data_IF_793870716476
#
_entry.id   IF_793870716476
#
_cell.length_a   1.000
_cell.length_b   1.000
_cell.length_c   1.000
_cell.angle_alpha   90.00
_cell.angle_beta   90.00
_cell.angle_gamma   90.00
#
_symmetry.space_group_name_H-M   'P 1'
#
loop_
_entity.id
_entity.type
_entity.pdbx_description
1 polymer ?
#
# COMPACT_ATOMS: atom_id res chain seq x y z
N UNK A 1 -36.47 -1.69 -12.51
CA UNK A 1 -35.77 -0.95 -13.79
C UNK A 1 -33.96 -1.00 -13.51
N UNK A 2 -33.38 -1.73 -14.86
CA UNK A 2 -32.10 -1.84 -14.61
C UNK A 2 -31.47 -0.46 -15.19
N UNK A 3 -30.77 -0.09 -14.17
CA UNK A 3 -30.11 1.42 -14.69
C UNK A 3 -28.76 0.86 -14.77
N UNK A 4 -28.55 0.67 -16.01
CA UNK A 4 -26.83 0.64 -16.46
C UNK A 4 -26.15 1.63 -16.31
N UNK A 5 -26.33 2.38 -15.12
CA UNK A 5 -25.53 3.24 -14.92
C UNK A 5 -23.72 3.07 -15.11
N UNK A 6 -22.56 3.61 -15.59
CA UNK A 6 -21.63 3.76 -15.44
C UNK A 6 -20.75 3.79 -14.36
N UNK A 7 -21.04 2.68 -13.54
CA UNK A 7 -20.47 2.57 -12.55
C UNK A 7 -19.08 2.47 -12.46
N UNK A 8 -18.35 3.22 -12.41
CA UNK A 8 -16.72 3.53 -12.45
C UNK A 8 -15.99 2.37 -11.50
N UNK A 9 -15.53 1.45 -11.93
CA UNK A 9 -15.46 0.01 -10.96
C UNK A 9 -14.41 0.74 -9.90
N UNK A 10 -15.11 -0.34 -8.67
CA UNK A 10 -14.29 0.19 -6.84
C UNK A 10 -12.96 -0.05 -7.29
N UNK A 11 -12.40 -0.69 -8.24
CA UNK A 11 -11.25 -1.45 -8.10
C UNK A 11 -10.83 -1.08 -9.37
N UNK A 12 -10.24 -0.18 -9.82
CA UNK A 12 -9.35 0.46 -11.04
C UNK A 12 -8.21 -0.45 -10.97
N UNK A 13 -7.87 -1.41 -11.98
CA UNK A 13 -6.39 -2.26 -12.40
C UNK A 13 -5.77 -1.49 -12.05
N UNK A 14 -5.37 0.20 -12.72
CA UNK A 14 -4.54 1.38 -12.80
C UNK A 14 -4.35 1.51 -11.20
N UNK A 15 -5.08 1.74 -10.33
CA UNK A 15 -4.29 1.88 -8.84
C UNK A 15 -4.06 0.93 -7.78
N UNK A 16 -4.68 -0.43 -8.43
CA UNK A 16 -3.53 -1.76 -7.68
C UNK A 16 -2.49 -1.63 -8.21
N UNK A 17 -1.78 -0.93 -9.48
CA UNK A 17 -0.44 -1.15 -9.93
C UNK A 17 0.13 -0.24 -8.99
N UNK A 18 -0.74 1.04 -8.76
CA UNK A 18 -0.51 2.10 -8.12
C UNK A 18 0.30 1.82 -6.64
N UNK A 19 -0.57 0.92 -6.17
CA UNK A 19 -0.19 0.55 -4.65
C UNK A 19 0.69 -0.20 -4.53
N UNK A 20 0.61 -1.40 -5.87
CA UNK A 20 1.73 -1.75 -6.08
C UNK A 20 3.31 -1.34 -5.78
N UNK A 21 3.66 -0.16 -6.75
CA UNK A 21 4.93 0.50 -7.12
C UNK A 21 5.20 1.37 -5.91
N UNK A 22 3.89 1.88 -5.29
CA UNK A 22 4.16 2.97 -3.84
C UNK A 22 4.78 1.73 -3.00
N UNK A 23 4.14 0.51 -2.61
CA UNK A 23 4.63 -0.18 -1.61
C UNK A 23 6.04 -0.50 -1.77
N UNK A 24 6.45 -0.90 -2.67
CA UNK A 24 7.57 -1.68 -3.23
C UNK A 24 8.83 -0.27 -2.30
N UNK A 25 8.23 0.95 -3.49
CA UNK A 25 8.89 2.06 -2.45
C UNK A 25 9.39 2.15 -1.58
N UNK A 26 7.90 1.86 -0.41
CA UNK A 26 7.74 2.41 0.78
C UNK A 26 8.72 1.09 1.67
N UNK A 27 9.09 -0.25 1.24
CA UNK A 27 9.29 -1.92 1.41
C UNK A 27 10.87 -0.60 1.42
N UNK A 28 11.67 0.07 0.33
CA UNK A 28 13.33 0.18 0.19
C UNK A 28 13.82 1.07 1.05
N UNK A 29 12.68 1.84 1.60
CA UNK A 29 12.82 3.46 2.14
C UNK A 29 12.69 3.09 3.89
N UNK A 30 11.89 1.65 4.33
CA UNK A 30 11.97 1.67 5.46
C UNK A 30 13.23 0.48 5.80
N UNK A 31 13.39 -0.21 4.91
CA UNK A 31 14.80 -1.05 5.01
C UNK A 31 15.63 -0.48 5.22
N UNK A 32 16.05 0.66 4.34
CA UNK A 32 17.17 2.27 4.62
C UNK A 32 16.76 2.32 5.98
N UNK A 33 15.90 3.32 6.54
CA UNK A 33 15.81 3.66 8.10
C UNK A 33 15.92 2.76 9.05
N UNK A 34 15.44 0.93 8.71
CA UNK A 34 15.60 0.36 9.92
C UNK A 34 17.51 -0.58 9.75
N UNK A 35 18.17 -0.12 8.97
CA UNK A 35 19.48 -0.34 8.93
C UNK A 35 20.28 0.42 9.72
N UNK A 36 20.06 1.35 9.91
CA UNK A 36 20.33 2.68 10.94
C UNK A 36 20.21 2.34 12.17
N UNK A 37 19.03 1.59 12.67
CA UNK A 37 18.40 1.34 14.14
C UNK A 37 18.98 -0.28 14.71
N UNK A 38 20.06 -1.12 13.61
CA UNK A 38 20.29 -2.31 14.29
C UNK A 38 21.83 -2.17 14.76
N UNK A 39 21.89 -2.07 16.17
CA UNK A 39 22.84 -2.34 16.12
C UNK A 39 23.86 -3.95 16.40
N UNK A 40 24.26 -4.19 15.40
CA UNK A 40 24.52 -5.24 14.77
C UNK A 40 26.29 -5.52 14.11
N UNK A 41 27.25 -5.75 14.62
CA UNK A 41 28.69 -6.02 13.77
C UNK A 41 28.26 -6.96 11.72
N UNK A 42 27.02 -7.69 12.52
CA UNK A 42 27.15 -8.48 11.10
C UNK A 42 26.66 -7.82 10.35
N UNK A 43 26.91 -7.49 9.11
CA UNK A 43 25.96 -7.16 7.73
C UNK A 43 24.70 -7.88 7.34
N UNK A 44 24.88 -9.04 7.13
CA UNK A 44 24.02 -10.49 6.49
C UNK A 44 22.81 -10.14 7.59
N UNK A 45 22.80 -10.14 9.33
CA UNK A 45 21.74 -10.33 9.90
C UNK A 45 21.47 -9.10 9.93
N UNK A 46 21.68 -7.90 10.22
CA UNK A 46 21.11 -6.49 9.77
C UNK A 46 19.85 -6.54 8.43
N UNK A 47 20.73 -7.23 6.95
CA UNK A 47 19.61 -6.89 5.95
C UNK A 47 18.43 -8.01 6.47
N UNK A 48 18.42 -9.18 6.95
CA UNK A 48 17.69 -10.37 6.98
C UNK A 48 16.75 -9.88 8.01
N UNK A 49 17.08 -9.45 8.99
CA UNK A 49 16.26 -8.68 10.03
C UNK A 49 15.45 -6.89 9.20
N UNK A 50 16.10 -6.61 9.07
CA UNK A 50 15.36 -5.39 8.54
C UNK A 50 14.88 -5.58 7.26
N UNK A 51 14.78 -6.54 6.54
CA UNK A 51 13.77 -7.35 5.12
C UNK A 51 13.13 -7.84 5.89
N UNK A 52 12.68 -8.65 6.62
CA UNK A 52 11.87 -9.25 7.17
C UNK A 52 10.57 -8.35 8.37
N UNK A 53 11.45 -7.11 8.81
CA UNK A 53 10.34 -6.11 9.34
C UNK A 53 9.91 -5.07 8.68
N UNK A 54 10.74 -4.85 7.27
CA UNK A 54 10.00 -4.13 6.60
C UNK A 54 8.95 -4.77 5.68
N UNK A 55 9.18 -6.45 5.82
CA UNK A 55 8.13 -6.80 4.64
C UNK A 55 6.48 -6.92 5.32
N UNK A 56 6.61 -6.87 6.58
CA UNK A 56 5.37 -6.71 7.53
C UNK A 56 5.05 -5.59 7.84
N UNK A 57 5.78 -4.53 7.83
CA UNK A 57 5.20 -2.94 7.71
C UNK A 57 4.68 -2.76 5.93
N UNK A 58 5.32 -3.11 5.10
CA UNK A 58 4.94 -3.09 3.50
C UNK A 58 3.29 -3.36 3.31
N UNK A 59 3.12 -4.89 4.00
CA UNK A 59 2.22 -5.69 3.81
C UNK A 59 0.81 -4.73 4.53
N UNK A 60 1.22 -4.06 5.52
CA UNK A 60 -0.16 -3.61 6.28
C UNK A 60 -0.08 -2.02 5.07
N UNK A 61 0.77 -1.29 5.01
CA UNK A 61 0.73 0.04 4.56
C UNK A 61 0.14 -0.93 2.95
N UNK A 62 0.26 -1.34 2.27
CA UNK A 62 -0.94 -2.33 0.88
C UNK A 62 -2.04 -2.36 1.57
N UNK A 63 -2.70 -3.00 2.48
CA UNK A 63 -3.97 -3.22 2.55
C UNK A 63 -4.60 -2.03 2.96
N UNK A 64 -3.32 -1.25 3.84
CA UNK A 64 -4.21 0.35 4.39
C UNK A 64 -4.67 1.04 2.45
N UNK A 65 -3.70 0.93 1.92
CA UNK A 65 -3.96 1.81 0.38
C UNK A 65 -5.35 1.39 -0.51
N UNK A 66 -4.98 0.19 -0.38
CA UNK A 66 -5.88 -0.58 -1.07
C UNK A 66 -7.92 -0.16 -0.26
N UNK A 67 -7.66 -0.27 1.38
CA UNK A 67 -8.92 0.18 1.90
C UNK A 67 -9.27 1.81 1.69
N UNK A 68 -8.05 2.61 1.77
CA UNK A 68 -8.20 4.09 1.87
C UNK A 68 -8.99 4.52 -0.11
N UNK A 69 -8.52 3.80 -0.44
CA UNK A 69 -9.02 4.00 -2.37
C UNK A 69 -10.46 3.01 -2.13
N UNK A 70 -10.98 2.15 -1.83
CA UNK A 70 -12.18 1.44 -1.35
C UNK A 70 -13.62 2.89 -1.01
N UNK A 71 -12.77 3.38 -0.17
CA UNK A 71 -13.74 4.35 1.09
C UNK A 71 -13.96 5.77 0.14
N UNK A 72 -12.81 6.13 -0.46
CA UNK A 72 -12.37 7.11 -1.81
C UNK A 72 -13.42 7.04 -2.53
N UNK A 73 -13.35 5.71 -3.48
CA UNK A 73 -14.69 5.73 -4.49
C UNK A 73 -15.74 5.77 -3.82
N UNK A 74 -16.05 4.97 -2.73
CA UNK A 74 -17.78 5.36 -2.27
C UNK A 74 -18.11 6.82 -1.52
N UNK A 75 -17.05 7.33 -1.16
CA UNK A 75 -17.47 8.72 -0.87
C UNK A 75 -17.75 9.65 -2.41
N UNK A 76 -16.58 9.62 -3.13
CA UNK A 76 -16.66 10.28 -4.20
C UNK A 76 -18.71 10.00 -5.04
N UNK A 77 -19.02 8.65 -4.85
CA UNK A 77 -20.21 7.94 -5.10
C UNK A 77 -21.02 8.87 -4.38
N UNK A 78 -21.40 8.77 -3.43
CA UNK A 78 -21.81 9.24 -2.38
C UNK A 78 -22.45 10.85 -3.08
N UNK A 79 -21.10 11.66 -2.66
CA UNK A 79 -21.20 13.08 -2.95
C UNK A 79 -21.79 13.49 -4.53
N UNK A 80 -21.95 12.83 -5.16
CA UNK A 80 -21.98 12.99 -6.78
C UNK A 80 -23.78 12.31 -6.37
N UNK A 81 -24.54 11.38 -5.48
CA UNK A 81 -25.76 11.76 -5.70
C UNK A 81 -26.46 12.61 -4.77
N UNK A 82 -25.92 13.92 -4.02
CA UNK A 82 -26.28 14.77 -3.59
C UNK A 82 -26.02 15.97 -4.69
#
# INVERSE_FOLDING_TARGET
MSNKSNEQPLISRKGLIFDGVLSIAFFMFMTSVLKSHVPSEDETVVLVVASMTSCCMTGVFWLAANMFRVTLVDFQRTKKKV
#
